data_IF_172164904089
#
_entry.id   IF_172164904089
#
_cell.length_a   1.000
_cell.length_b   1.000
_cell.length_c   1.000
_cell.angle_alpha   90.00
_cell.angle_beta   90.00
_cell.angle_gamma   90.00
#
_symmetry.space_group_name_H-M   'P 1'
#
loop_
_entity.id
_entity.type
_entity.pdbx_description
1 polymer ?
#
# COMPACT_ATOMS: atom_id res chain seq x y z
N UNK A 1 40.07 -12.95 8.65
CA UNK A 1 39.06 -12.27 9.44
C UNK A 1 37.94 -12.35 8.59
N UNK A 2 37.21 -13.82 8.50
CA UNK A 2 36.26 -14.46 8.39
C UNK A 2 35.50 -14.45 9.62
N UNK A 3 34.33 -13.99 10.40
CA UNK A 3 34.05 -14.36 10.96
C UNK A 3 32.45 -13.19 11.61
N UNK A 4 31.46 -13.03 10.92
CA UNK A 4 30.51 -11.56 10.61
C UNK A 4 29.35 -12.63 10.47
N UNK A 5 28.93 -13.69 9.90
CA UNK A 5 27.46 -13.70 9.37
C UNK A 5 26.56 -14.59 10.08
N UNK A 6 27.20 -15.86 10.67
CA UNK A 6 27.08 -17.28 11.35
C UNK A 6 25.49 -16.49 12.08
N UNK A 7 26.25 -15.65 13.32
CA UNK A 7 24.98 -14.90 14.25
C UNK A 7 23.74 -14.60 13.76
N UNK A 8 23.99 -13.50 12.00
CA UNK A 8 22.58 -13.35 12.10
C UNK A 8 21.64 -14.54 11.09
N UNK A 9 22.12 -15.14 10.77
CA UNK A 9 21.79 -16.64 10.02
C UNK A 9 20.77 -17.25 11.00
N UNK A 10 21.54 -17.77 12.15
CA UNK A 10 20.27 -18.61 13.37
C UNK A 10 19.57 -17.98 14.22
N UNK A 11 19.51 -16.75 14.18
CA UNK A 11 18.88 -15.64 14.52
C UNK A 11 17.35 -15.89 13.62
N UNK A 12 17.21 -15.69 12.31
CA UNK A 12 16.92 -15.81 11.29
C UNK A 12 15.81 -17.12 11.53
N UNK A 13 16.19 -18.13 11.45
CA UNK A 13 15.45 -19.00 11.51
C UNK A 13 14.90 -20.12 12.57
N UNK A 14 15.43 -19.78 13.97
CA UNK A 14 14.87 -19.90 14.53
C UNK A 14 13.16 -19.31 15.53
N UNK A 15 13.46 -17.68 14.99
CA UNK A 15 12.43 -16.76 15.58
C UNK A 15 11.23 -16.57 14.42
N UNK A 16 11.76 -16.90 12.87
CA UNK A 16 9.82 -17.19 12.37
C UNK A 16 9.26 -18.53 12.84
N UNK A 17 9.90 -19.25 13.08
CA UNK A 17 9.17 -20.68 13.19
C UNK A 17 8.56 -20.85 15.07
N UNK A 18 9.20 -20.03 15.51
CA UNK A 18 8.55 -19.45 16.84
C UNK A 18 7.65 -18.56 16.83
N UNK A 19 7.59 -17.76 15.84
CA UNK A 19 6.25 -16.74 15.88
C UNK A 19 5.11 -17.34 15.43
N UNK A 20 5.44 -18.41 14.49
CA UNK A 20 4.11 -18.96 13.03
C UNK A 20 3.65 -19.81 14.48
N UNK A 21 4.47 -20.73 14.79
CA UNK A 21 3.86 -21.59 16.11
C UNK A 21 3.20 -20.65 17.12
N UNK A 22 3.63 -19.47 17.60
CA UNK A 22 3.05 -19.14 18.93
C UNK A 22 1.65 -18.29 17.98
N UNK A 23 2.10 -17.94 17.08
CA UNK A 23 0.21 -17.11 16.44
C UNK A 23 -0.54 -18.46 15.82
N UNK A 24 -0.05 -19.82 15.23
CA UNK A 24 -0.85 -20.43 15.58
C UNK A 24 -1.48 -21.25 16.70
N UNK A 25 -0.75 -21.18 17.67
CA UNK A 25 -1.34 -21.80 19.19
C UNK A 25 -1.96 -20.65 19.52
N UNK A 26 -1.67 -19.30 19.80
CA UNK A 26 -2.66 -18.37 19.90
C UNK A 26 -4.28 -18.37 19.05
N UNK A 27 -3.92 -18.92 18.02
CA UNK A 27 -5.37 -18.47 17.08
C UNK A 27 -6.58 -19.75 17.43
N UNK A 28 -5.56 -21.38 17.24
CA UNK A 28 -6.39 -22.21 18.24
C UNK A 28 -6.81 -22.17 19.24
N UNK A 29 -6.57 -21.27 20.29
CA UNK A 29 -6.69 -21.16 21.92
C UNK A 29 -8.42 -19.89 21.62
N UNK A 30 -8.00 -18.74 20.55
CA UNK A 30 -8.88 -17.99 20.56
C UNK A 30 -10.21 -18.58 19.52
N UNK A 31 -10.41 -19.96 19.07
CA UNK A 31 -11.38 -20.35 18.31
C UNK A 31 -12.26 -20.73 19.00
N UNK A 32 -12.19 -20.94 20.25
CA UNK A 32 -13.37 -21.74 20.94
C UNK A 32 -13.97 -21.08 22.02
N UNK A 33 -14.20 -20.25 22.37
CA UNK A 33 -15.58 -19.51 23.08
C UNK A 33 -15.64 -17.72 23.42
N UNK A 34 -15.65 -16.97 22.02
CA UNK A 34 -16.39 -15.40 21.95
C UNK A 34 -17.94 -15.73 21.25
N UNK A 35 -18.56 -15.62 22.34
CA UNK A 35 -20.17 -15.64 22.03
C UNK A 35 -20.37 -14.73 20.53
N UNK A 36 -19.58 -13.38 19.99
CA UNK A 36 -19.62 -12.30 19.12
C UNK A 36 -18.93 -12.47 17.98
N UNK A 37 -17.90 -13.71 17.99
CA UNK A 37 -17.10 -14.17 16.67
C UNK A 37 -17.79 -13.99 15.44
N UNK A 38 -18.68 -15.28 15.36
CA UNK A 38 -19.87 -15.38 14.45
C UNK A 38 -20.51 -14.17 13.93
N UNK A 39 -20.84 -12.91 15.18
CA UNK A 39 -21.78 -11.85 14.36
C UNK A 39 -20.85 -10.70 13.99
N UNK A 40 -19.08 -10.77 14.48
CA UNK A 40 -18.55 -9.85 13.63
C UNK A 40 -17.97 -10.31 12.43
N UNK A 41 -17.60 -11.84 12.30
CA UNK A 41 -17.55 -12.31 11.18
C UNK A 41 -18.48 -11.89 10.26
N UNK A 42 -19.76 -12.15 10.09
CA UNK A 42 -21.34 -11.69 9.51
C UNK A 42 -21.17 -10.27 8.92
N UNK A 43 -20.75 -9.66 10.12
CA UNK A 43 -20.83 -7.98 10.13
C UNK A 43 -19.46 -7.73 8.51
N UNK A 44 -18.52 -8.18 9.23
CA UNK A 44 -17.33 -7.52 8.03
C UNK A 44 -18.20 -8.36 6.52
N UNK A 45 -18.30 -9.62 7.06
CA UNK A 45 -18.12 -10.09 5.59
C UNK A 45 -19.93 -9.70 4.68
N UNK A 46 -20.85 -8.58 5.19
CA UNK A 46 -21.16 -7.91 5.09
C UNK A 46 -21.06 -6.53 4.53
N UNK A 47 -20.14 -6.00 5.12
CA UNK A 47 -19.54 -4.60 4.48
C UNK A 47 -18.85 -5.17 3.08
N UNK A 48 -18.56 -6.32 3.30
CA UNK A 48 -17.33 -6.87 1.78
C UNK A 48 -18.39 -6.91 1.04
N UNK A 49 -19.51 -7.51 1.01
CA UNK A 49 -20.22 -8.17 0.08
C UNK A 49 -21.18 -6.88 -0.37
N UNK A 50 -21.45 -6.07 0.61
CA UNK A 50 -21.66 -4.74 -0.25
C UNK A 50 -20.60 -3.53 -1.03
N UNK A 51 -19.77 -3.87 -0.60
CA UNK A 51 -18.55 -3.55 -1.90
C UNK A 51 -18.90 -4.10 -3.42
N UNK A 52 -19.50 -5.11 -3.53
CA UNK A 52 -19.62 -5.46 -4.97
C UNK A 52 -20.52 -4.97 -5.75
N UNK A 53 -19.88 -4.57 -6.79
CA UNK A 53 -20.04 -3.52 -8.37
C UNK A 53 -21.04 -4.24 -9.35
N UNK A 54 -22.14 -4.18 -10.09
CA UNK A 54 -22.53 -4.43 -11.04
C UNK A 54 -21.81 -4.40 -12.38
N UNK A 55 -21.06 -3.17 -12.21
CA UNK A 55 -19.92 -3.11 -13.44
C UNK A 55 -18.44 -2.58 -13.06
N UNK A 56 -17.64 -3.63 -13.22
CA UNK A 56 -16.28 -3.64 -12.73
C UNK A 56 -15.56 -2.87 -13.65
N UNK A 57 -14.99 -1.57 -13.59
CA UNK A 57 -14.18 -1.00 -14.98
C UNK A 57 -13.54 0.58 -14.17
N UNK A 58 -13.98 0.98 -13.02
CA UNK A 58 -13.50 1.96 -12.48
C UNK A 58 -12.20 1.63 -11.43
N UNK A 59 -10.51 2.49 -11.91
CA UNK A 59 -9.89 2.51 -10.58
C UNK A 59 -9.82 4.17 -10.09
N UNK A 60 -9.40 3.90 -8.81
CA UNK A 60 -9.14 4.39 -7.74
C UNK A 60 -7.52 5.05 -7.95
N UNK A 61 -6.73 6.15 -7.47
CA UNK A 61 -5.98 6.52 -7.74
C UNK A 61 -4.88 6.83 -6.70
N UNK A 62 -4.57 6.72 -5.60
CA UNK A 62 -3.30 7.33 -4.40
C UNK A 62 -2.06 7.35 -4.90
N UNK A 63 -1.94 8.85 -4.45
CA UNK A 63 -0.47 9.23 -4.86
C UNK A 63 0.03 10.27 -3.86
N UNK A 64 1.02 9.71 -2.94
CA UNK A 64 2.11 10.43 -1.95
C UNK A 64 3.30 10.69 -2.66
N UNK A 65 3.20 12.17 -1.95
CA UNK A 65 4.80 13.09 -2.38
C UNK A 65 5.17 13.56 -0.96
N UNK A 66 6.29 13.49 -0.97
CA UNK A 66 7.91 13.96 0.39
C UNK A 66 7.74 15.35 -0.11
N UNK A 67 7.51 15.91 0.84
CA UNK A 67 7.17 17.84 0.85
C UNK A 67 8.86 17.92 1.28
N UNK A 68 9.50 18.63 0.78
CA UNK A 68 10.95 19.13 1.10
C UNK A 68 11.27 20.67 0.96
N UNK A 69 11.55 21.33 1.45
CA UNK A 69 12.12 22.49 1.27
C UNK A 69 13.48 22.73 -0.06
N UNK A 70 13.74 24.05 -0.36
CA UNK A 70 14.75 24.35 -1.09
C UNK A 70 16.24 24.02 -1.16
N UNK A 71 16.12 23.34 0.56
CA UNK A 71 17.73 22.30 0.71
C UNK A 71 17.70 21.06 0.95
N UNK A 72 16.11 20.50 0.69
CA UNK A 72 15.79 19.01 0.66
C UNK A 72 15.73 18.78 2.15
N UNK A 73 15.38 19.43 2.98
CA UNK A 73 14.92 18.88 4.11
C UNK A 73 13.49 19.22 4.39
N UNK A 74 13.26 17.81 4.95
CA UNK A 74 11.36 17.93 5.11
C UNK A 74 10.58 18.78 5.73
N UNK A 75 9.77 19.34 4.75
CA UNK A 75 8.40 20.72 5.45
C UNK A 75 7.81 20.03 6.47
N UNK A 76 7.77 20.30 8.01
CA UNK A 76 7.14 19.54 8.64
C UNK A 76 5.75 19.92 8.89
N UNK A 77 4.66 19.05 9.42
CA UNK A 77 3.40 19.24 9.31
C UNK A 77 3.29 20.88 10.51
N UNK A 78 4.14 20.71 11.86
CA UNK A 78 3.74 22.36 12.57
C UNK A 78 4.54 23.39 12.77
N UNK A 79 5.58 23.45 11.52
CA UNK A 79 6.48 24.62 11.33
C UNK A 79 5.68 25.38 10.50
N UNK A 80 6.57 26.99 10.89
CA UNK A 80 5.78 28.06 10.57
C UNK A 80 5.87 27.77 8.61
N UNK A 81 5.12 27.97 7.63
CA UNK A 81 4.69 27.45 6.52
C UNK A 81 5.30 25.76 6.27
N UNK A 82 4.25 25.11 7.18
CA UNK A 82 4.57 23.81 6.98
C UNK A 82 3.51 23.06 6.11
N UNK A 83 3.49 21.72 6.30
CA UNK A 83 2.50 20.93 5.47
C UNK A 83 0.68 21.59 6.07
N UNK A 84 0.51 22.08 7.28
CA UNK A 84 -0.44 22.76 7.54
C UNK A 84 -0.70 23.88 6.80
N UNK A 85 -0.15 24.55 6.75
CA UNK A 85 -0.26 25.87 5.93
C UNK A 85 -0.56 25.57 4.33
N UNK A 86 0.00 24.63 3.80
CA UNK A 86 -0.24 24.22 2.30
C UNK A 86 -1.56 23.41 2.34
N UNK A 87 -1.92 22.61 3.17
CA UNK A 87 -3.38 22.03 3.36
C UNK A 87 -4.51 23.65 3.42
N UNK A 88 -4.14 24.62 4.18
CA UNK A 88 -4.99 25.76 3.97
C UNK A 88 -4.67 26.65 2.64
N UNK A 89 -3.81 26.40 2.24
CA UNK A 89 -3.74 27.24 0.85
C UNK A 89 -4.31 26.52 -0.15
N UNK A 90 -4.74 24.82 -0.58
CA UNK A 90 -5.42 24.19 -0.59
C UNK A 90 -7.01 24.33 -0.94
N UNK A 91 -7.15 24.49 0.67
CA UNK A 91 -8.94 24.84 0.85
C UNK A 91 -8.84 25.72 0.05
N UNK A 92 -8.77 26.63 -0.55
CA UNK A 92 -9.59 27.60 -1.90
C UNK A 92 -9.95 26.97 -3.47
N UNK A 93 -9.48 25.69 -3.25
CA UNK A 93 -9.75 24.84 -4.35
C UNK A 93 -10.42 23.39 -3.88
N UNK A 94 -10.23 23.13 -2.27
CA UNK A 94 -10.80 21.65 -1.73
C UNK A 94 -11.64 22.07 -0.65
N UNK A 95 -12.32 22.84 -0.83
CA UNK A 95 -13.35 23.78 0.36
C UNK A 95 -13.96 22.44 1.45
N UNK A 96 -14.10 21.69 1.08
CA UNK A 96 -14.03 20.41 2.03
C UNK A 96 -13.21 20.25 3.27
N UNK A 97 -13.19 20.43 4.51
CA UNK A 97 -12.01 20.20 5.50
C UNK A 97 -12.28 19.03 6.44
N UNK A 98 -11.20 18.31 6.79
CA UNK A 98 -11.20 17.36 7.71
C UNK A 98 -10.15 17.97 8.71
N UNK A 99 -11.38 18.06 10.12
CA UNK A 99 -10.65 18.72 11.14
C UNK A 99 -10.12 17.91 12.16
N UNK A 100 -9.11 17.50 13.32
CA UNK A 100 -9.22 16.89 14.48
C UNK A 100 -8.56 17.29 15.61
N UNK A 101 -9.15 17.63 16.31
CA UNK A 101 -8.28 18.54 17.46
C UNK A 101 -8.32 19.84 17.13
N UNK A 102 -8.78 20.39 16.22
CA UNK A 102 -8.44 21.88 15.64
C UNK A 102 -7.56 22.04 14.94
N UNK A 103 -6.88 20.58 14.67
CA UNK A 103 -5.48 20.53 13.54
C UNK A 103 -6.36 20.35 12.03
N UNK A 104 -5.55 20.84 11.09
CA UNK A 104 -6.60 20.88 9.75
C UNK A 104 -5.59 19.81 8.90
N UNK A 105 -6.24 18.26 9.23
CA UNK A 105 -5.55 17.06 8.51
C UNK A 105 -5.88 16.36 6.86
N UNK A 106 -6.86 17.38 6.37
CA UNK A 106 -7.03 17.05 4.83
C UNK A 106 -7.62 17.74 4.29
N UNK A 107 -8.29 18.04 2.67
CA UNK A 107 -9.07 18.91 2.46
C UNK A 107 -9.40 18.11 1.17
N UNK A 108 -10.87 18.39 0.80
CA UNK A 108 -11.14 17.58 -0.50
C UNK A 108 -12.45 18.41 -1.10
N UNK A 109 -12.44 18.14 -2.42
CA UNK A 109 -13.61 18.29 -3.47
C UNK A 109 -14.39 16.99 -4.19
N UNK A 110 -15.56 17.11 -4.58
CA UNK A 110 -16.36 16.06 -5.26
C UNK A 110 -15.20 15.12 -6.40
N UNK A 111 -14.58 13.63 -6.07
CA UNK A 111 -13.89 12.77 -6.50
C UNK A 111 -12.48 13.23 -6.41
N UNK A 112 -12.00 14.09 -5.71
CA UNK A 112 -10.44 14.02 -5.10
C UNK A 112 -10.21 14.93 -3.64
N UNK A 113 -9.23 13.83 -2.61
CA UNK A 113 -9.32 14.31 -1.07
C UNK A 113 -7.77 14.46 -1.42
N UNK A 114 -7.68 15.56 -0.32
CA UNK A 114 -5.83 15.91 -0.12
C UNK A 114 -5.68 15.55 1.61
N UNK A 115 -5.22 14.47 1.63
CA UNK A 115 -4.85 13.87 3.15
C UNK A 115 -3.22 14.04 3.32
N UNK A 116 -2.69 14.05 4.97
CA UNK A 116 -2.01 13.63 4.85
C UNK A 116 -1.11 12.11 6.02
N UNK A 117 -0.19 11.35 5.51
CA UNK A 117 0.69 10.45 6.25
C UNK A 117 1.66 11.08 7.45
N UNK A 118 1.25 10.22 8.36
CA UNK A 118 2.06 9.99 9.59
C UNK A 118 3.50 11.43 9.53
N UNK A 119 4.15 11.25 8.44
CA UNK A 119 5.11 12.48 8.72
C UNK A 119 4.98 13.58 7.66
N UNK A 120 3.86 14.28 7.43
CA UNK A 120 3.22 14.97 6.96
C UNK A 120 3.72 14.70 4.75
N UNK A 121 3.61 13.52 4.44
CA UNK A 121 3.78 13.31 3.20
C UNK A 121 1.97 13.46 2.86
N UNK A 122 1.75 14.15 1.48
CA UNK A 122 1.30 15.01 0.84
C UNK A 122 0.38 14.25 0.03
N UNK A 123 -0.68 13.00 0.43
CA UNK A 123 -1.56 12.18 -0.33
C UNK A 123 -2.43 12.89 -0.98
N UNK A 124 -2.49 12.50 -2.18
CA UNK A 124 -4.42 12.61 -3.07
C UNK A 124 -4.21 11.25 -3.63
N UNK A 125 -5.75 11.09 -3.03
CA UNK A 125 -6.67 10.51 -3.44
C UNK A 125 -7.58 10.60 -4.41
N UNK A 126 -7.80 10.03 -5.57
CA UNK A 126 -8.83 10.41 -6.00
C UNK A 126 -9.57 9.55 -7.24
N UNK A 127 -10.54 9.86 -7.16
CA UNK A 127 -11.35 8.79 -8.46
C UNK A 127 -12.86 8.23 -7.78
N UNK A 128 -13.56 7.29 -7.85
CA UNK A 128 -13.03 6.23 -8.90
C UNK A 128 -13.27 6.73 -10.26
N UNK A 129 -12.14 6.32 -11.42
CA UNK A 129 -12.22 7.25 -12.73
C UNK A 129 -12.77 5.80 -13.78
N UNK A 130 -13.43 5.90 -14.65
CA UNK A 130 -13.86 5.14 -15.72
C UNK A 130 -12.78 5.01 -16.63
N UNK A 131 -12.25 6.28 -17.04
CA UNK A 131 -11.11 6.11 -17.72
C UNK A 131 -9.93 7.21 -17.73
N UNK A 132 -8.96 7.02 -18.06
CA UNK A 132 -7.57 7.41 -17.17
C UNK A 132 -7.21 8.76 -18.06
N UNK A 133 -7.96 9.46 -19.02
CA UNK A 133 -7.80 10.66 -19.54
C UNK A 133 -8.41 12.29 -18.41
N UNK A 134 -9.43 11.37 -17.59
CA UNK A 134 -9.79 12.50 -16.70
C UNK A 134 -9.11 12.07 -15.65
N UNK A 135 -8.62 10.84 -14.97
CA UNK A 135 -7.68 10.76 -14.04
C UNK A 135 -6.36 11.43 -14.47
N UNK A 136 -5.74 11.37 -15.61
CA UNK A 136 -4.15 12.46 -15.80
C UNK A 136 -4.86 13.94 -15.63
N UNK A 137 -5.84 14.48 -15.94
CA UNK A 137 -6.71 15.80 -15.26
C UNK A 137 -6.43 16.21 -13.96
N UNK A 138 -6.82 15.32 -13.56
CA UNK A 138 -7.20 15.54 -12.09
C UNK A 138 -5.56 15.53 -11.21
N UNK A 139 -4.79 14.67 -11.68
CA UNK A 139 -3.65 14.47 -10.97
C UNK A 139 -2.65 15.54 -11.41
N UNK A 140 -2.84 15.99 -13.03
CA UNK A 140 -2.14 17.25 -13.27
C UNK A 140 -2.64 18.19 -12.57
N UNK A 141 -3.63 18.78 -12.35
CA UNK A 141 -4.58 19.72 -11.48
C UNK A 141 -4.06 19.96 -10.37
N UNK A 142 -3.52 18.52 -9.29
CA UNK A 142 -3.28 18.73 -8.05
C UNK A 142 -1.67 18.74 -8.38
N UNK A 143 -1.00 18.49 -9.13
CA UNK A 143 0.45 18.94 -9.17
C UNK A 143 0.73 20.29 -8.97
N UNK A 144 -0.07 20.67 -10.37
CA UNK A 144 0.09 22.50 -10.39
C UNK A 144 -0.50 23.24 -9.10
N UNK A 145 -1.20 22.75 -8.52
CA UNK A 145 -2.27 23.06 -7.32
C UNK A 145 -1.27 23.21 -5.84
N UNK A 146 -0.16 21.61 -5.53
CA UNK A 146 0.48 21.66 -5.09
C UNK A 146 1.62 22.56 -5.25
N UNK A 147 2.15 22.66 -6.50
CA UNK A 147 3.25 23.40 -6.92
C UNK A 147 2.91 25.27 -6.38
N UNK A 148 2.02 25.23 -6.58
CA UNK A 148 1.50 27.29 -6.13
C UNK A 148 1.45 27.18 -4.86
N UNK A 149 0.61 26.00 -3.89
CA UNK A 149 1.15 26.02 -2.30
C UNK A 149 2.54 26.06 -2.30
N UNK A 150 3.93 25.51 -2.11
CA UNK A 150 4.48 25.11 -2.52
C UNK A 150 5.94 25.95 -2.65
N UNK A 151 5.65 26.21 -3.63
CA UNK A 151 6.23 27.36 -4.21
C UNK A 151 7.29 28.49 -3.59
N UNK A 152 6.08 29.47 -3.36
CA UNK A 152 5.99 30.67 -2.31
C UNK A 152 6.94 30.24 -1.06
N UNK A 153 7.16 29.30 -0.53
CA UNK A 153 7.44 28.96 0.44
C UNK A 153 9.70 27.88 -0.20
N UNK A 154 9.64 27.90 -1.29
CA UNK A 154 10.59 27.25 -1.64
C UNK A 154 10.52 25.63 -1.70
N UNK A 155 9.12 25.33 -1.04
CA UNK A 155 9.94 24.22 -1.23
C UNK A 155 8.85 23.21 -2.30
N UNK A 156 9.21 21.65 -2.36
CA UNK A 156 8.58 20.95 -3.70
C UNK A 156 7.74 19.63 -3.25
N UNK A 157 7.28 18.99 -3.77
CA UNK A 157 6.79 17.89 -3.53
C UNK A 157 7.15 16.90 -4.48
N UNK A 158 8.10 15.65 -3.71
CA UNK A 158 8.58 14.96 -4.94
C UNK A 158 7.66 13.43 -4.70
N UNK A 159 8.34 12.90 -6.03
CA UNK A 159 7.53 11.45 -5.82
C UNK A 159 8.31 10.40 -5.92
N UNK A 160 9.39 10.05 -5.01
CA UNK A 160 10.01 9.14 -4.86
C UNK A 160 8.90 8.09 -3.95
N UNK A 161 9.61 7.31 -4.00
CA UNK A 161 9.41 6.02 -2.94
C UNK A 161 10.02 5.86 -1.41
N UNK A 162 10.74 6.56 -1.28
CA UNK A 162 11.49 6.77 0.04
C UNK A 162 12.02 8.40 0.00
N UNK A 163 12.15 8.96 1.75
CA UNK A 163 13.12 10.17 1.43
C UNK A 163 14.48 10.42 0.95
N UNK A 164 14.90 10.88 0.44
CA UNK A 164 16.19 10.73 0.09
C UNK A 164 17.78 11.14 0.63
N UNK A 165 17.09 11.86 2.00
CA UNK A 165 17.85 12.15 2.84
C UNK A 165 17.81 12.30 3.92
N UNK A 166 16.43 12.11 4.57
CA UNK A 166 16.42 12.06 5.99
C UNK A 166 16.00 10.56 6.47
N UNK A 167 16.36 10.37 7.52
CA UNK A 167 16.09 9.78 8.85
C UNK A 167 14.62 9.34 9.08
N UNK A 168 14.04 8.58 8.64
CA UNK A 168 12.82 7.89 9.11
C UNK A 168 12.34 8.59 10.61
N UNK A 169 13.08 8.10 11.07
CA UNK A 169 13.47 7.92 12.97
C UNK A 169 13.56 9.58 13.57
N UNK A 170 13.83 10.63 12.28
CA UNK A 170 14.07 11.75 13.35
C UNK A 170 13.05 12.70 12.86
N UNK A 171 12.21 12.05 11.78
CA UNK A 171 10.76 12.92 10.93
C UNK A 171 9.68 13.09 12.07
N UNK A 172 9.07 14.20 12.07
CA UNK A 172 7.97 14.39 13.36
C UNK A 172 6.69 13.58 13.03
N UNK A 173 5.84 13.45 13.78
CA UNK A 173 4.70 13.09 13.87
C UNK A 173 3.79 14.20 13.29
N UNK A 174 2.88 13.67 12.57
CA UNK A 174 1.36 14.62 12.43
C UNK A 174 1.07 14.82 13.80
N UNK A 175 -0.05 15.81 14.38
CA UNK A 175 -0.67 15.78 15.48
C UNK A 175 -2.30 14.87 14.98
N UNK A 176 -1.61 13.41 14.87
CA UNK A 176 -3.11 12.82 15.63
C UNK A 176 -2.56 11.09 15.90
N UNK A 177 -3.34 11.27 17.11
CA UNK A 177 -3.30 10.21 18.24
C UNK A 177 -3.07 8.62 17.91
N UNK A 178 -3.35 8.79 16.72
CA UNK A 178 -3.74 7.08 15.78
C UNK A 178 -2.35 7.03 15.53
N UNK A 179 -1.28 8.08 15.20
CA UNK A 179 -0.22 7.46 14.43
C UNK A 179 0.84 7.79 15.48
N UNK A 180 0.80 8.51 16.68
CA UNK A 180 1.01 8.17 17.79
C UNK A 180 1.16 6.68 18.43
N UNK A 181 0.28 6.00 18.47
CA UNK A 181 -0.13 4.80 18.85
C UNK A 181 0.81 3.77 18.22
N UNK A 182 0.41 4.01 16.56
CA UNK A 182 0.64 3.02 15.66
C UNK A 182 2.71 3.42 15.78
N UNK A 183 3.21 4.14 15.91
CA UNK A 183 4.71 4.82 15.82
C UNK A 183 5.25 4.03 17.01
N UNK A 184 4.51 4.20 18.51
CA UNK A 184 5.33 3.31 19.70
C UNK A 184 4.83 1.64 19.26
N UNK A 185 4.11 0.90 19.09
CA UNK A 185 3.66 -0.25 18.99
C UNK A 185 4.85 -0.96 17.39
N UNK A 186 5.27 0.08 16.62
CA UNK A 186 5.43 -0.62 15.43
C UNK A 186 7.10 -0.34 15.91
N UNK A 187 7.91 0.24 16.56
CA UNK A 187 9.02 0.80 16.76
C UNK A 187 9.44 -0.32 17.93
N UNK A 188 8.67 -0.63 18.80
CA UNK A 188 8.65 -1.77 19.48
C UNK A 188 8.90 -3.28 18.73
N UNK A 189 8.32 -3.52 17.44
CA UNK A 189 8.69 -4.37 16.71
C UNK A 189 10.11 -4.45 16.27
N UNK A 190 10.58 -3.00 15.76
CA UNK A 190 12.03 -2.93 14.99
C UNK A 190 11.91 -1.70 14.64
N UNK A 191 13.32 -1.14 13.64
CA UNK A 191 13.32 -0.37 12.96
C UNK A 191 12.60 0.04 11.66
N UNK A 192 11.94 -1.06 10.87
CA UNK A 192 11.07 -0.79 9.92
C UNK A 192 9.41 -0.31 9.99
N UNK A 193 8.96 -0.38 11.17
CA UNK A 193 8.20 0.42 11.07
C UNK A 193 7.96 2.40 11.40
N UNK A 194 8.95 2.83 11.72
CA UNK A 194 9.10 3.78 11.46
C UNK A 194 9.54 4.28 10.34
N UNK A 195 10.22 3.49 9.00
CA UNK A 195 10.60 3.51 8.23
C UNK A 195 9.65 3.61 7.28
N UNK A 196 8.52 2.46 7.77
CA UNK A 196 7.20 2.42 6.64
C UNK A 196 6.26 3.41 6.78
N UNK A 197 6.02 4.45 8.26
CA UNK A 197 5.07 5.40 8.65
C UNK A 197 5.40 6.70 8.37
N UNK A 198 7.21 6.95 8.19
CA UNK A 198 7.97 8.18 7.97
C UNK A 198 8.62 8.38 6.98
N UNK A 199 9.25 7.51 6.50
CA UNK A 199 10.24 7.65 5.65
C UNK A 199 9.06 7.39 4.07
N UNK A 200 8.38 6.76 4.00
CA UNK A 200 8.04 5.85 2.80
C UNK A 200 6.94 6.88 1.67
N UNK A 201 6.54 6.59 0.64
CA UNK A 201 5.45 7.48 -0.38
C UNK A 201 5.26 6.53 -1.51
N UNK A 202 3.94 5.98 -1.68
CA UNK A 202 3.52 5.07 -2.58
C UNK A 202 2.21 5.81 -3.22
N UNK A 203 2.36 5.15 -4.50
CA UNK A 203 0.88 4.71 -5.68
C UNK A 203 0.11 3.91 -5.45
N UNK A 204 -0.88 3.88 -5.18
CA UNK A 204 -1.72 2.99 -4.78
C UNK A 204 -3.05 2.76 -5.89
N UNK A 205 -3.14 1.55 -6.22
CA UNK A 205 -4.39 1.35 -7.06
C UNK A 205 -5.89 0.50 -6.84
N UNK A 206 -6.76 0.75 -6.59
CA UNK A 206 -8.16 0.83 -6.14
C UNK A 206 -8.48 -0.16 -7.64
N UNK A 207 -9.14 -1.38 -7.16
CA UNK A 207 -10.04 -2.37 -8.34
C UNK A 207 -11.54 -2.46 -7.68
N UNK A 208 -12.39 -2.31 -8.59
CA UNK A 208 -13.65 -2.99 -8.00
C UNK A 208 -14.03 -4.32 -8.09
N UNK A 209 -14.48 -4.74 -7.79
CA UNK A 209 -15.01 -6.59 -7.94
C UNK A 209 -16.54 -6.76 -7.47
N UNK A 210 -17.05 -8.21 -8.73
CA UNK A 210 -18.38 -8.04 -8.84
C UNK A 210 -18.76 -8.48 -7.70
N UNK A 211 -18.47 -10.02 -7.35
CA UNK A 211 -19.29 -10.66 -6.16
C UNK A 211 -17.65 -11.52 -5.31
N UNK A 212 -18.05 -12.01 -3.98
CA UNK A 212 -16.81 -12.61 -3.83
C UNK A 212 -15.81 -13.81 -4.87
N UNK A 213 -15.93 -14.51 -5.43
CA UNK A 213 -15.26 -15.22 -6.95
C UNK A 213 -14.76 -14.12 -7.55
N UNK A 214 -15.43 -13.31 -7.90
CA UNK A 214 -14.27 -12.43 -8.60
C UNK A 214 -13.40 -11.46 -7.47
N UNK A 215 -13.35 -11.24 -6.39
CA UNK A 215 -13.18 -10.46 -5.54
C UNK A 215 -11.69 -11.46 -5.48
N UNK A 216 -11.87 -12.76 -4.78
CA UNK A 216 -10.55 -13.26 -4.24
C UNK A 216 -9.90 -13.92 -5.74
N UNK A 217 -10.26 -14.59 -6.85
CA UNK A 217 -9.51 -14.22 -7.81
C UNK A 217 -8.54 -13.55 -8.30
N UNK A 218 -9.37 -11.57 -7.92
CA UNK A 218 -8.35 -10.47 -8.33
C UNK A 218 -7.29 -10.65 -7.30
N UNK A 219 -7.39 -11.14 -5.80
CA UNK A 219 -6.55 -10.74 -4.97
C UNK A 219 -5.77 -11.27 -4.70
N UNK A 220 -5.85 -13.08 -4.88
CA UNK A 220 -4.64 -13.95 -5.79
C UNK A 220 -4.05 -13.52 -6.75
N UNK A 221 -4.19 -13.11 -7.60
CA UNK A 221 -3.78 -12.97 -9.02
C UNK A 221 -2.82 -11.72 -8.79
N UNK A 222 -3.21 -10.58 -7.80
CA UNK A 222 -2.12 -9.50 -7.44
C UNK A 222 -1.49 -9.40 -6.31
N UNK A 223 -2.16 -10.95 -5.62
CA UNK A 223 -1.12 -11.06 -4.55
C UNK A 223 0.35 -11.93 -5.49
N UNK A 224 -0.10 -12.79 -6.19
CA UNK A 224 0.97 -13.50 -6.94
C UNK A 224 2.18 -12.07 -7.70
N UNK A 225 1.11 -10.84 -8.45
CA UNK A 225 2.18 -10.22 -9.24
C UNK A 225 2.40 -8.83 -8.13
N UNK A 226 2.25 -8.74 -7.30
CA UNK A 226 2.82 -7.84 -6.03
C UNK A 226 4.30 -7.61 -5.88
N UNK A 227 5.14 -8.81 -6.33
CA UNK A 227 6.97 -8.87 -6.45
C UNK A 227 7.39 -8.34 -7.90
N UNK A 228 6.34 -8.15 -9.13
CA UNK A 228 6.79 -7.94 -10.17
C UNK A 228 6.02 -6.68 -10.55
N UNK A 229 5.01 -6.25 -9.62
CA UNK A 229 4.41 -4.77 -9.77
C UNK A 229 5.40 -3.87 -9.30
N UNK A 230 5.65 -4.30 -7.55
CA UNK A 230 6.83 -3.37 -7.06
C UNK A 230 8.33 -3.50 -7.87
N UNK A 231 8.71 -4.59 -8.54
CA UNK A 231 10.16 -4.24 -9.47
C UNK A 231 9.83 -3.13 -10.32
N UNK A 232 8.43 -3.63 -11.24
CA UNK A 232 8.37 -2.51 -12.48
C UNK A 232 8.33 -0.82 -12.14
N UNK A 233 7.63 -0.92 -10.60
CA UNK A 233 7.43 0.51 -9.72
C UNK A 233 8.53 1.40 -8.89
N UNK A 234 9.30 0.48 -9.21
CA UNK A 234 10.57 1.04 -8.44
C UNK A 234 11.33 2.30 -8.31
N UNK A 235 11.42 3.28 -7.35
CA UNK A 235 11.21 4.44 -7.67
C UNK A 235 12.15 4.88 -6.17
N UNK A 236 13.54 4.04 -5.72
CA UNK A 236 13.49 4.41 -4.59
C UNK A 236 15.17 3.87 -4.85
N UNK A 237 15.61 5.45 -5.53
CA UNK A 237 17.47 5.43 -5.58
C UNK A 237 18.20 5.48 -4.95
N UNK A 238 17.61 6.52 -3.38
CA UNK A 238 18.49 6.96 -2.61
C UNK A 238 17.65 6.59 -0.95
N UNK A 239 18.51 5.76 -0.23
CA UNK A 239 17.48 5.31 0.68
C UNK A 239 18.31 6.23 2.43
N UNK A 240 17.53 6.90 3.02
CA UNK A 240 18.16 7.88 4.38
C UNK A 240 19.41 8.43 4.13
N UNK A 241 19.77 9.10 3.23
CA UNK A 241 21.47 9.84 2.74
C UNK A 241 21.93 9.01 1.82
N UNK A 242 21.62 7.64 1.41
CA UNK A 242 22.57 7.14 0.81
C UNK A 242 22.31 6.03 -0.07
N UNK A 243 23.18 6.20 -1.11
CA UNK A 243 22.70 5.14 -2.07
C UNK A 243 22.35 3.43 -1.85
N UNK A 244 20.79 3.72 -2.31
CA UNK A 244 19.98 2.19 -1.81
C UNK A 244 20.92 0.91 -1.86
N UNK A 245 20.59 -0.22 -0.77
CA UNK A 245 21.44 -0.96 -0.54
C UNK A 245 21.22 -1.95 -1.36
N UNK A 246 20.27 -2.16 -2.43
CA UNK A 246 19.55 -3.06 -3.06
C UNK A 246 18.17 -2.61 -3.69
N UNK A 247 17.67 -3.26 -4.73
CA UNK A 247 16.41 -3.12 -5.12
C UNK A 247 15.59 -3.30 -4.36
N UNK A 248 13.94 -2.53 -4.41
CA UNK A 248 12.67 -2.69 -3.95
C UNK A 248 12.78 -2.13 -2.51
N UNK A 249 12.97 -1.59 -2.36
CA UNK A 249 13.15 -1.01 -0.48
C UNK A 249 11.55 -0.95 -0.06
N UNK A 250 10.96 -0.60 -0.53
CA UNK A 250 9.41 -0.49 -0.01
C UNK A 250 9.40 -2.06 0.20
N UNK A 251 9.80 -3.12 -0.59
CA UNK A 251 9.36 -5.14 -0.33
C UNK A 251 9.85 -4.80 1.02
N UNK A 252 11.27 -4.73 1.41
CA UNK A 252 11.76 -4.56 2.35
C UNK A 252 11.20 -4.12 3.81
N UNK A 253 10.99 -3.14 3.77
CA UNK A 253 10.35 -1.92 4.49
C UNK A 253 9.13 -3.04 5.31
N UNK A 254 8.10 -3.20 4.05
CA UNK A 254 6.86 -4.10 4.53
C UNK A 254 7.39 -5.59 4.87
N UNK A 255 8.54 -6.25 4.53
CA UNK A 255 8.84 -7.43 4.87
C UNK A 255 8.98 -7.73 6.47
N UNK A 256 9.53 -6.42 6.74
CA UNK A 256 10.15 -6.52 8.22
C UNK A 256 9.45 -5.45 9.14
N UNK A 257 8.29 -4.74 8.82
CA UNK A 257 7.79 -3.84 9.20
C UNK A 257 6.51 -4.81 10.70
N UNK A 258 5.75 -5.40 10.25
CA UNK A 258 4.74 -6.05 11.19
C UNK A 258 3.90 -7.56 10.71
N UNK A 259 5.12 -8.49 11.11
CA UNK A 259 4.32 -9.99 10.27
C UNK A 259 2.89 -9.94 10.58
N UNK A 260 1.94 -9.56 11.90
CA UNK A 260 0.76 -9.90 11.92
C UNK A 260 -0.21 -9.18 10.90
N UNK A 261 -0.19 -8.00 10.23
CA UNK A 261 -0.66 -7.30 8.86
C UNK A 261 -0.11 -7.02 7.82
N UNK A 262 1.30 -7.18 7.60
CA UNK A 262 2.01 -7.00 6.31
C UNK A 262 2.20 -8.01 5.76
N UNK A 263 2.40 -7.97 4.13
CA UNK A 263 2.70 -8.82 3.08
C UNK A 263 1.64 -9.89 2.81
N UNK A 264 1.47 -11.04 2.97
CA UNK A 264 0.67 -11.50 2.32
C UNK A 264 -1.16 -11.61 3.47
N UNK A 265 -1.88 -12.22 2.67
CA UNK A 265 -3.26 -12.00 3.55
C UNK A 265 -2.66 -13.79 4.06
N UNK A 266 -2.64 -14.30 5.38
CA UNK A 266 -2.51 -15.66 5.34
C UNK A 266 -3.65 -16.36 5.13
N UNK A 267 -3.23 -17.67 4.28
CA UNK A 267 -4.31 -18.24 3.97
C UNK A 267 -4.95 -18.27 2.43
N UNK A 268 -4.44 -16.99 2.03
CA UNK A 268 -5.05 -16.25 0.54
C UNK A 268 -5.14 -17.04 -0.57
N UNK A 269 -4.21 -18.36 -0.64
CA UNK A 269 -3.57 -19.30 -1.95
C UNK A 269 -4.66 -21.08 -1.24
N UNK A 270 -5.03 -21.06 -0.23
CA UNK A 270 -6.20 -22.28 0.17
C UNK A 270 -7.03 -22.31 -0.23
N UNK A 271 -7.88 -23.59 -0.62
CA UNK A 271 -8.89 -23.75 -1.29
C UNK A 271 -9.62 -23.51 -0.53
N UNK A 272 -10.84 -22.93 -1.39
CA UNK A 272 -11.78 -22.32 -0.49
C UNK A 272 -11.62 -21.10 0.24
N UNK A 273 -10.38 -20.41 0.54
CA UNK A 273 -10.64 -19.19 0.94
C UNK A 273 -11.55 -18.35 0.28
N UNK A 274 -12.24 -17.31 1.06
CA UNK A 274 -13.06 -16.39 1.00
C UNK A 274 -13.31 -15.64 2.25
N UNK A 275 -14.74 -14.32 1.91
CA UNK A 275 -14.73 -13.40 2.79
C UNK A 275 -14.87 -13.59 4.06
N UNK A 276 -15.48 -15.03 4.75
CA UNK A 276 -15.47 -15.24 6.17
C UNK A 276 -14.14 -15.26 6.35
N UNK A 277 -12.75 -16.09 5.81
CA UNK A 277 -11.57 -16.13 6.15
C UNK A 277 -10.40 -15.12 6.27
N UNK A 278 -11.23 -13.97 5.27
CA UNK A 278 -10.34 -12.90 5.52
C UNK A 278 -11.13 -11.84 6.84
N UNK A 279 -12.14 -12.34 7.24
CA UNK A 279 -12.80 -11.43 8.32
C UNK A 279 -12.45 -12.16 9.24
N UNK A 280 -12.16 -13.72 9.71
CA UNK A 280 -11.25 -14.11 10.59
C UNK A 280 -9.91 -13.08 10.94
N UNK A 281 -9.37 -13.00 9.79
CA UNK A 281 -7.78 -12.74 9.63
C UNK A 281 -7.79 -11.18 10.30
N UNK A 282 -8.87 -10.48 10.16
CA UNK A 282 -9.21 -9.16 10.56
C UNK A 282 -9.17 -9.40 12.31
N UNK A 283 -10.26 -10.38 12.13
CA UNK A 283 -10.41 -10.44 13.81
C UNK A 283 -9.17 -10.50 14.65
N UNK A 284 -8.59 -11.47 13.69
CA UNK A 284 -6.77 -12.31 14.73
C UNK A 284 -5.72 -11.39 14.30
N UNK A 285 -5.75 -10.01 14.08
CA UNK A 285 -4.58 -8.89 13.83
C UNK A 285 -5.05 -8.28 15.41
N UNK A 286 -3.88 -8.08 16.14
CA UNK A 286 -3.53 -7.28 17.36
C UNK A 286 -4.57 -5.16 16.34
N UNK A 287 -5.01 -5.00 17.49
CA UNK A 287 -5.78 -3.47 17.05
C UNK A 287 -4.67 -2.68 16.88
N UNK A 288 -3.45 -2.08 18.15
CA UNK A 288 -2.85 -1.48 18.42
C UNK A 288 -3.55 0.32 18.44
N UNK A 289 -4.61 0.19 17.56
CA UNK A 289 -5.30 1.59 17.72
C UNK A 289 -6.83 0.92 17.79
N UNK A 290 -8.08 0.96 18.44
CA UNK A 290 -9.02 0.91 18.42
C UNK A 290 -9.84 2.12 19.15
N UNK A 291 -11.25 2.27 18.70
CA UNK A 291 -12.02 3.48 18.56
C UNK A 291 -12.80 3.10 20.25
N UNK A 292 -12.99 4.17 20.95
CA UNK A 292 -13.98 4.46 21.88
C UNK A 292 -15.10 4.94 21.56
N UNK A 293 -16.13 4.75 22.74
CA UNK A 293 -17.50 4.55 22.26
C UNK A 293 -17.66 5.92 21.76
N UNK A 294 -16.46 6.81 21.81
CA UNK A 294 -17.20 8.11 21.40
C UNK A 294 -16.49 8.37 19.63
N UNK A 295 -15.44 7.19 19.08
CA UNK A 295 -14.84 7.09 18.13
C UNK A 295 -13.61 7.72 18.02
N UNK A 296 -12.84 7.97 19.30
CA UNK A 296 -11.81 8.29 19.29
C UNK A 296 -10.70 7.09 19.56
N UNK A 297 -9.52 7.44 18.86
CA UNK A 297 -8.60 6.32 19.09
C UNK A 297 -8.11 6.15 20.22
N UNK A 298 -8.07 4.78 20.73
CA UNK A 298 -7.33 4.82 21.91
C UNK A 298 -6.35 3.49 21.61
N UNK A 299 -5.01 3.42 22.32
CA UNK A 299 -3.89 2.57 22.40
C UNK A 299 -4.93 1.07 22.93
N UNK A 300 -4.78 -0.20 21.95
CA UNK A 300 -4.86 -1.59 22.68
C UNK A 300 -4.16 -2.46 21.47
N UNK A 301 -3.58 -3.28 22.26
CA UNK A 301 -2.50 -4.68 21.99
C UNK A 301 -3.41 -5.62 21.86
N UNK A 302 -4.94 -5.98 22.34
CA UNK A 302 -5.42 -6.88 22.24
C UNK A 302 -5.92 -6.94 20.86
N UNK A 303 -6.13 -8.27 19.76
CA UNK A 303 -6.86 -8.20 18.90
C UNK A 303 -8.08 -7.69 18.26
N UNK A 304 -8.45 -7.57 17.42
CA UNK A 304 -9.83 -7.01 17.44
C UNK A 304 -11.05 -8.09 17.31
N UNK A 305 -10.96 -9.31 17.80
CA UNK A 305 -11.75 -10.27 18.14
C UNK A 305 -11.76 -10.21 19.34
N UNK A 306 -10.58 -10.30 20.92
CA UNK A 306 -10.73 -10.14 21.85
C UNK A 306 -11.59 -8.61 22.37
N UNK A 307 -10.94 -7.76 21.44
CA UNK A 307 -11.52 -6.44 22.31
C UNK A 307 -13.29 -6.61 21.82
N UNK A 308 -13.66 -7.11 20.38
CA UNK A 308 -15.29 -7.05 20.85
C UNK A 308 -16.03 -8.75 20.59
N UNK A 309 -15.49 -9.05 21.57
CA UNK A 309 -16.05 -10.25 22.20
C UNK A 309 -17.04 -10.81 22.60
N UNK A 310 -17.70 -9.91 23.22
CA UNK A 310 -18.87 -9.82 23.86
C UNK A 310 -20.28 -8.86 23.57
N UNK A 311 -19.53 -8.10 21.74
CA UNK A 311 -20.86 -7.52 21.17
C UNK A 311 -20.27 -7.60 19.50
N UNK A 312 -21.07 -7.21 18.78
CA UNK A 312 -21.14 -6.83 17.44
C UNK A 312 -20.42 -5.58 17.27
N UNK A 313 -19.34 -5.33 16.54
CA UNK A 313 -18.81 -4.61 15.76
C UNK A 313 -19.83 -3.29 14.77
N UNK A 314 -19.72 -2.10 15.43
CA UNK A 314 -20.65 -1.13 14.07
C UNK A 314 -19.71 -1.33 12.96
N UNK A 315 -20.28 -0.50 12.08
CA UNK A 315 -19.84 -0.03 10.59
C UNK A 315 -18.59 0.56 10.53
N UNK A 316 -18.67 1.41 11.54
CA UNK A 316 -17.06 2.14 11.54
C UNK A 316 -15.82 1.72 12.25
N UNK A 317 -16.39 0.84 13.22
CA UNK A 317 -15.15 -0.46 14.14
C UNK A 317 -14.67 -1.26 12.78
N UNK A 318 -15.72 -2.09 11.44
CA UNK A 318 -15.55 -2.78 10.81
C UNK A 318 -14.58 -2.06 9.93
N UNK A 319 -14.60 -0.87 9.49
CA UNK A 319 -14.09 0.19 8.26
C UNK A 319 -13.11 0.13 9.04
N UNK A 320 -12.58 0.35 10.35
CA UNK A 320 -11.57 0.79 11.46
C UNK A 320 -10.52 -0.30 10.83
N UNK A 321 -11.15 -1.79 11.31
CA UNK A 321 -10.59 -3.11 11.55
C UNK A 321 -10.08 -2.85 10.00
N UNK A 322 -10.50 -2.80 8.68
CA UNK A 322 -9.88 -3.20 7.47
C UNK A 322 -8.30 -1.77 7.29
N UNK A 323 -9.02 -1.27 8.15
CA UNK A 323 -7.62 0.30 8.08
C UNK A 323 -6.76 -0.74 8.43
N UNK A 324 -6.33 -1.03 9.93
CA UNK A 324 -5.41 -1.12 10.78
C UNK A 324 -4.43 -2.63 9.86
N UNK A 325 -4.61 -3.21 8.79
CA UNK A 325 -3.51 -4.24 8.13
C UNK A 325 -3.31 -3.87 6.90
N UNK A 326 -1.94 -4.06 6.53
CA UNK A 326 -1.27 -3.06 5.49
C UNK A 326 -1.13 -4.34 4.41
N UNK A 327 -1.31 -5.46 4.11
CA UNK A 327 -0.88 -6.22 3.54
C UNK A 327 -0.62 -5.64 1.84
N UNK A 328 0.10 -6.45 1.14
CA UNK A 328 0.76 -5.97 -0.50
C UNK A 328 -0.71 -5.93 -1.18
N UNK A 329 -1.68 -6.46 -0.65
CA UNK A 329 -3.13 -6.38 -1.63
C UNK A 329 -4.32 -6.65 -0.29
N UNK A 330 -4.93 -5.16 0.10
CA UNK A 330 -6.24 -5.19 0.53
C UNK A 330 -7.14 -5.16 0.26
N UNK A 331 -7.79 -5.79 1.48
CA UNK A 331 -9.60 -5.75 0.32
C UNK A 331 -9.92 -5.12 1.43
N UNK A 332 -10.93 -4.06 0.82
CA UNK A 332 -11.84 -2.94 1.50
C UNK A 332 -13.27 -3.15 0.43
N UNK A 333 -14.46 -2.39 0.63
CA UNK A 333 -14.97 -2.46 -0.40
C UNK A 333 -14.48 -2.26 -1.72
N UNK A 334 -13.47 -2.41 -1.92
CA UNK A 334 -12.59 -2.51 -3.34
C UNK A 334 -11.11 -3.59 -3.03
N UNK A 335 -10.73 -3.93 -4.16
CA UNK A 335 -9.65 -4.47 -3.63
C UNK A 335 -8.24 -3.21 -4.03
N UNK A 336 -7.29 -3.36 -3.10
CA UNK A 336 -6.66 -1.89 -3.27
C UNK A 336 -4.80 -2.55 -3.05
N UNK A 337 -4.12 -2.55 -4.58
CA UNK A 337 -2.80 -2.79 -4.55
C UNK A 337 -1.54 -1.77 -4.48
N UNK A 338 -1.06 -2.53 -3.65
CA UNK A 338 -0.13 -1.08 -2.79
C UNK A 338 1.35 -1.37 -3.23
N UNK A 339 1.57 -2.18 -3.64
CA UNK A 339 3.03 -2.77 -3.43
C UNK A 339 4.18 -1.42 -4.35
N UNK A 340 3.59 -0.39 -5.02
CA UNK A 340 4.30 0.40 -5.70
C UNK A 340 4.52 1.82 -5.47
N UNK A 341 6.29 1.91 -5.58
CA UNK A 341 6.83 3.10 -5.01
C UNK A 341 5.83 4.88 -5.58
N UNK A 342 5.84 5.74 -4.95
CA UNK A 342 5.35 6.67 -5.50
C UNK A 342 6.43 7.53 -6.67
N UNK A 343 5.76 7.72 -7.48
CA UNK A 343 6.37 8.14 -9.28
C UNK A 343 6.07 9.34 -9.39
N UNK A 344 6.81 9.75 -10.99
CA UNK A 344 6.18 10.86 -11.82
C UNK A 344 4.14 10.90 -11.85
N UNK A 345 3.67 11.66 -12.63
CA UNK A 345 2.10 11.04 -13.25
C UNK A 345 2.26 10.38 -14.15
N UNK A 346 3.06 10.52 -15.30
CA UNK A 346 2.93 8.86 -16.51
C UNK A 346 3.45 8.11 -16.23
N UNK A 347 3.79 7.54 -14.96
CA UNK A 347 4.26 6.42 -14.45
C UNK A 347 2.94 5.59 -13.77
N UNK A 348 2.57 7.04 -12.87
CA UNK A 348 1.42 6.34 -12.05
C UNK A 348 0.35 6.13 -13.11
N UNK A 349 0.43 6.85 -14.43
CA UNK A 349 -0.99 6.48 -14.75
C UNK A 349 -1.10 5.36 -15.79
N UNK A 350 0.69 4.61 -16.15
CA UNK A 350 0.89 4.24 -16.62
C UNK A 350 0.50 2.44 -15.87
N UNK A 351 0.98 2.58 -14.47
CA UNK A 351 0.53 1.55 -13.73
C UNK A 351 -0.90 1.56 -13.68
N UNK A 352 -1.63 2.34 -13.21
CA UNK A 352 -2.91 2.30 -13.33
C UNK A 352 -3.60 1.77 -14.69
N UNK A 353 -2.97 2.03 -16.11
CA UNK A 353 -3.30 1.33 -17.05
C UNK A 353 -2.76 0.12 -17.42
N UNK A 354 -1.72 -0.37 -16.66
CA UNK A 354 -1.29 -1.92 -16.73
C UNK A 354 -2.53 -2.67 -15.26
N UNK A 355 -2.66 -2.28 -14.34
CA UNK A 355 -3.78 -2.80 -13.42
C UNK A 355 -4.93 -2.96 -14.00
N UNK A 356 -5.51 -1.69 -14.22
CA UNK A 356 -6.84 -1.84 -15.41
C UNK A 356 -7.02 -2.35 -16.79
N UNK A 357 -5.80 -2.79 -17.29
CA UNK A 357 -5.97 -4.08 -18.65
C UNK A 357 -5.64 -5.33 -18.12
N UNK A 358 -5.05 -5.75 -16.77
CA UNK A 358 -4.90 -7.08 -16.37
C UNK A 358 -5.83 -7.48 -15.78
N UNK A 359 -6.75 -7.06 -14.86
CA UNK A 359 -7.95 -6.92 -13.72
C UNK A 359 -9.43 -6.49 -14.51
N UNK A 360 -9.40 -5.90 -15.76
CA UNK A 360 -10.72 -5.63 -16.24
C UNK A 360 -10.83 -5.83 -17.74
N UNK A 361 -9.89 -6.15 -18.39
CA UNK A 361 -9.58 -7.72 -19.78
C UNK A 361 -10.06 -9.07 -19.09
N UNK A 362 -11.03 -9.08 -19.81
CA UNK A 362 -11.76 -10.47 -19.48
C UNK A 362 -11.00 -11.59 -19.52
N UNK A 363 -10.24 -11.75 -20.82
CA UNK A 363 -8.99 -13.01 -21.34
C UNK A 363 -7.98 -12.50 -20.59
N UNK A 364 -7.23 -11.69 -20.06
CA UNK A 364 -6.22 -10.73 -19.58
C UNK A 364 -6.41 -11.05 -17.97
N UNK A 365 -7.71 -11.45 -17.44
CA UNK A 365 -8.07 -12.00 -16.30
C UNK A 365 -8.07 -13.41 -16.12
N UNK A 366 -8.91 -14.32 -16.97
CA UNK A 366 -8.85 -15.28 -16.89
C UNK A 366 -7.07 -16.20 -17.55
N UNK A 367 -6.74 -15.47 -17.85
CA UNK A 367 -5.08 -15.70 -18.35
C UNK A 367 -4.18 -16.01 -17.08
N UNK A 368 -4.14 -14.93 -16.12
CA UNK A 368 -3.04 -14.89 -14.97
C UNK A 368 -3.81 -15.40 -14.24
N UNK A 369 -5.47 -15.57 -14.14
CA UNK A 369 -5.98 -16.76 -12.54
C UNK A 369 -5.20 -18.48 -13.27
N UNK A 370 -4.96 -18.89 -14.66
CA UNK A 370 -4.93 -19.97 -15.05
C UNK A 370 -2.55 -20.26 -14.53
N UNK A 371 -2.80 -18.95 -14.80
CA UNK A 371 -1.02 -18.84 -14.99
C UNK A 371 -0.16 -18.42 -13.36
N UNK A 372 -1.24 -18.11 -12.61
CA UNK A 372 -0.96 -18.08 -10.85
C UNK A 372 -2.05 -19.28 -10.25
N UNK A 373 -1.88 -20.31 -11.00
CA UNK A 373 -2.37 -21.20 -10.15
C UNK A 373 -1.19 -22.23 -9.79
N UNK A 374 -1.75 -22.51 -8.65
CA UNK A 374 0.32 -23.46 -7.60
C UNK A 374 1.03 -23.23 -7.29
N UNK A 375 1.08 -21.32 -7.46
CA UNK A 375 1.64 -20.51 -6.52
C UNK A 375 1.19 -20.46 -5.32
N UNK A 376 2.63 -21.07 -4.62
CA UNK A 376 2.09 -20.48 -2.73
C UNK A 376 2.24 -19.29 -2.46
N UNK A 377 2.16 -18.88 -1.19
CA UNK A 377 3.17 -17.94 -0.98
C UNK A 377 4.31 -18.00 -0.06
N UNK A 378 4.93 -19.22 0.35
CA UNK A 378 6.17 -19.35 0.32
C UNK A 378 7.50 -18.66 -1.31
N UNK A 379 6.05 -19.22 -2.29
CA UNK A 379 6.67 -18.66 -3.71
C UNK A 379 6.79 -16.98 -3.72
N UNK A 380 5.91 -16.61 -3.49
CA UNK A 380 5.09 -14.94 -3.34
C UNK A 380 7.06 -14.67 -2.46
N UNK A 381 7.63 -14.84 -0.97
CA UNK A 381 8.31 -14.55 -0.67
C UNK A 381 9.62 -14.83 -0.86
N UNK A 382 9.14 -15.85 -1.81
CA UNK A 382 10.86 -16.01 -2.49
C UNK A 382 11.47 -15.27 -3.93
N UNK A 383 9.94 -14.95 -4.32
CA UNK A 383 10.05 -13.86 -5.37
C UNK A 383 10.10 -12.33 -4.98
N UNK A 384 10.00 -12.07 -3.77
CA UNK A 384 10.25 -10.81 -3.19
C UNK A 384 11.88 -10.56 -3.05
N UNK A 385 12.68 -11.83 -2.40
CA UNK A 385 14.02 -12.07 -2.27
C UNK A 385 14.64 -12.07 -3.44
N UNK A 386 14.37 -12.90 -4.59
CA UNK A 386 15.66 -12.65 -5.93
C UNK A 386 14.95 -11.28 -6.50
N UNK A 387 14.08 -10.76 -6.62
CA UNK A 387 13.56 -9.30 -6.78
C UNK A 387 14.59 -8.49 -6.52
N UNK A 388 14.37 -8.87 -5.23
CA UNK A 388 15.24 -7.39 -4.62
C UNK A 388 16.96 -7.77 -4.87
N UNK A 389 17.37 -8.66 -4.74
CA UNK A 389 19.09 -9.05 -5.18
C UNK A 389 19.06 -9.18 -6.64
N UNK A 390 18.25 -9.25 -7.49
CA UNK A 390 18.51 -9.27 -8.82
C UNK A 390 17.93 -8.56 -10.00
N UNK A 391 16.43 -8.05 -9.25
CA UNK A 391 15.74 -7.05 -10.00
C UNK A 391 15.43 -8.00 -11.35
N UNK A 392 15.27 -7.34 -12.66
CA UNK A 392 14.90 -7.97 -14.06
C UNK A 392 15.52 -9.03 -14.07
N UNK A 393 16.50 -9.26 -13.69
CA UNK A 393 17.38 -10.45 -14.11
C UNK A 393 17.33 -11.90 -13.10
N UNK A 394 16.37 -11.76 -12.26
CA UNK A 394 15.87 -12.73 -11.26
C UNK A 394 15.03 -13.87 -11.86
N UNK A 395 15.17 -15.08 -11.36
CA UNK A 395 14.10 -15.99 -11.44
C UNK A 395 12.80 -16.27 -10.58
N UNK A 396 11.81 -16.24 -11.35
CA UNK A 396 10.49 -16.31 -10.37
C UNK A 396 9.66 -16.80 -10.94
N UNK A 397 8.67 -17.80 -10.16
CA UNK A 397 7.98 -18.94 -10.27
C UNK A 397 8.63 -20.22 -11.62
N UNK A 398 10.04 -20.38 -11.08
CA UNK A 398 10.47 -20.89 -12.32
C UNK A 398 10.55 -20.63 -13.53
N UNK A 399 10.41 -18.92 -13.85
CA UNK A 399 10.26 -18.23 -15.28
C UNK A 399 11.42 -16.77 -15.02
N UNK A 400 11.93 -16.18 -16.12
CA UNK A 400 12.75 -15.23 -15.92
C UNK A 400 11.11 -14.20 -15.54
N UNK A 401 12.19 -12.58 -14.57
CA UNK A 401 10.96 -11.82 -14.37
C UNK A 401 11.17 -10.73 -15.57
N UNK A 402 12.10 -10.75 -16.11
CA UNK A 402 11.80 -9.58 -17.64
C UNK A 402 10.96 -10.41 -18.50
N UNK A 403 10.82 -11.18 -19.00
CA UNK A 403 10.07 -12.09 -19.29
C UNK A 403 8.46 -11.77 -19.07
N UNK A 404 8.21 -12.39 -17.72
CA UNK A 404 6.74 -12.43 -17.20
C UNK A 404 6.34 -10.47 -17.33
N UNK A 405 6.74 -9.77 -16.98
CA UNK A 405 7.21 -8.14 -17.30
C UNK A 405 6.76 -8.03 -18.76
N UNK A 406 7.31 -8.53 -19.45
CA UNK A 406 6.83 -7.81 -20.87
C UNK A 406 5.38 -8.57 -21.26
N UNK A 407 5.26 -9.85 -20.87
CA UNK A 407 3.89 -10.74 -21.29
C UNK A 407 2.95 -9.46 -20.38
N UNK A 408 3.41 -8.98 -19.10
CA UNK A 408 2.15 -8.62 -18.36
C UNK A 408 1.76 -6.87 -18.95
N UNK A 409 2.73 -6.18 -19.27
CA UNK A 409 2.66 -5.43 -20.30
C UNK A 409 1.72 -5.55 -21.57
N UNK A 410 2.27 -7.05 -22.24
CA UNK A 410 1.38 -7.56 -23.60
C UNK A 410 -0.19 -7.56 -23.19
N UNK A 411 -0.41 -8.16 -21.97
CA UNK A 411 -1.58 -8.65 -21.80
C UNK A 411 -2.24 -7.22 -21.36
N UNK A 412 -2.05 -6.87 -20.34
CA UNK A 412 -2.41 -5.23 -20.35
C UNK A 412 -2.58 -4.74 -21.46
N UNK A 413 -2.45 -4.38 -22.43
CA UNK A 413 -2.45 -3.81 -23.71
C UNK A 413 -3.70 -4.03 -24.17
N UNK A 414 -3.68 -5.66 -24.22
CA UNK A 414 -5.23 -6.15 -25.12
C UNK A 414 -6.11 -6.18 -23.82
N UNK A 415 -6.40 -6.06 -22.97
CA UNK A 415 -7.38 -5.53 -21.76
C UNK A 415 -7.62 -3.71 -21.86
N UNK A 416 -7.01 -2.86 -22.14
CA UNK A 416 -7.33 -1.82 -22.15
C UNK A 416 -8.14 -1.21 -23.46
N UNK A 417 -9.12 -0.25 -23.27
CA UNK A 417 -9.52 0.36 -24.58
C UNK A 417 -8.60 1.03 -25.02
N UNK A 418 -8.56 1.06 -26.85
CA UNK A 418 -7.89 1.47 -27.72
C UNK A 418 -7.02 3.10 -27.58
N UNK A 419 -7.90 4.03 -26.64
CA UNK A 419 -7.66 5.17 -26.44
C UNK A 419 -7.21 5.52 -25.25
N UNK A 420 -6.61 4.20 -24.80
CA UNK A 420 -5.45 4.46 -23.46
C UNK A 420 -4.51 3.77 -23.27
N UNK A 421 -4.15 2.83 -24.45
CA UNK A 421 -3.19 2.06 -24.71
C UNK A 421 -1.88 3.05 -24.77
N UNK A 422 -1.87 3.92 -25.18
CA UNK A 422 -0.40 4.95 -24.87
C UNK A 422 -0.23 5.57 -23.35
N UNK A 423 -1.13 5.24 -22.31
CA UNK A 423 -0.78 5.27 -21.23
C UNK A 423 0.18 4.52 -20.45
N UNK A 424 0.10 2.80 -21.24
CA UNK A 424 1.36 2.01 -20.81
C UNK A 424 2.83 2.41 -21.08
N UNK A 425 2.96 3.19 -22.39
CA UNK A 425 3.89 3.61 -22.74
C UNK A 425 5.08 3.95 -22.09
N UNK A 426 5.05 4.84 -21.39
CA UNK A 426 6.44 5.21 -20.12
C UNK A 426 6.88 3.79 -19.53
N UNK A 427 6.11 3.09 -18.74
CA UNK A 427 6.61 1.74 -18.22
C UNK A 427 6.61 0.60 -18.93
N UNK A 428 6.21 0.49 -20.16
CA UNK A 428 6.62 -0.36 -21.08
C UNK A 428 8.08 0.20 -22.06
N UNK A 429 8.82 1.22 -21.98
CA UNK A 429 10.00 1.63 -22.15
C UNK A 429 10.98 1.42 -21.08
N UNK A 430 10.39 1.12 -19.59
CA UNK A 430 11.17 0.94 -18.74
C UNK A 430 11.32 -0.65 -18.62
N UNK A 431 10.54 -1.34 -18.75
CA UNK A 431 10.73 -2.78 -18.76
C UNK A 431 11.36 -3.20 -20.08
N UNK A 432 10.95 -2.54 -21.06
CA UNK A 432 12.02 -3.28 -22.50
C UNK A 432 13.34 -3.38 -22.36
N UNK A 433 13.58 -1.83 -21.23
CA UNK A 433 15.31 -1.23 -21.25
C UNK A 433 15.71 -2.25 -19.92
N UNK A 434 14.82 -2.85 -19.12
CA UNK A 434 15.38 -3.74 -18.04
C UNK A 434 15.57 -2.64 -16.92
N UNK A 435 15.47 -1.33 -16.90
CA UNK A 435 15.78 -0.65 -15.60
C UNK A 435 14.61 -0.29 -14.84
N UNK A 436 14.63 0.74 -13.75
CA UNK A 436 13.44 0.84 -12.95
C UNK A 436 13.80 2.72 -12.97
N UNK A 437 12.79 3.11 -12.83
CA UNK A 437 12.48 4.49 -12.12
C UNK A 437 14.32 4.70 -11.17
N UNK A 438 14.49 3.98 -10.61
CA UNK A 438 15.88 4.22 -9.63
C UNK A 438 17.00 4.16 -10.22
N UNK A 439 16.85 3.71 -11.36
CA UNK A 439 18.21 3.10 -11.90
C UNK A 439 18.19 4.94 -12.85
N UNK A 440 17.41 5.46 -12.86
CA UNK A 440 17.35 6.82 -13.73
C UNK A 440 18.48 7.92 -13.11
N UNK A 441 18.79 9.00 -14.00
CA UNK A 441 19.46 9.83 -13.00
C UNK A 441 18.34 10.67 -12.12
N UNK A 442 18.39 10.61 -10.83
CA UNK A 442 17.49 11.84 -10.41
C UNK A 442 17.38 12.95 -10.49
N UNK A 443 18.56 13.77 -11.03
CA UNK A 443 18.22 15.15 -12.16
C UNK A 443 17.29 14.66 -12.92
N UNK A 444 16.77 13.67 -13.53
CA UNK A 444 15.69 13.65 -14.83
C UNK A 444 14.28 13.74 -14.41
N UNK A 445 14.31 13.29 -13.45
CA UNK A 445 12.81 13.26 -12.47
C UNK A 445 12.57 14.31 -12.07
#
# INVERSE_FOLDING_TARGET
MKGGNAWALCWREGNEDLMRKATAARNAQLASSQPAREENIAAIVTHLRAGAKAECRRVGIELEHICVDGTGDPITYSQPNGVRDVLAALQEKYPEATVHGGDLLGVARPGAAVTIEPAAQLELSAGPFENLIDAKRVFLEFEDDAYQALSPIGGRALTLGFDPVNRAADKELIPKARYDYMNEYLSSIGPWGPRMMRGSASTQISIDYADEADCIAKMRVAQVLAPLFALMCDNTPVFEGSRRPHALMRTEIWKYCDPDRCNSVPGIFDEGFGFEDYAAYLLDVPAIVALDDDGEARYDTRTFGEIFAHRAMTDDEVFHAMSMVFPDVRLKSYVEIRPADSMPIPYVLAYAALIKGLFYGKSSLETLVRSCAGISESDVAKAKDALMESGYAAEVYQRSAAEICDELITLARRGLPAAEWYFLDPLAELVARRVTLADLDISTQ
#
